data_IF_914161868288
#
_entry.id   IF_914161868288
#
_cell.length_a   1.000
_cell.length_b   1.000
_cell.length_c   1.000
_cell.angle_alpha   90.00
_cell.angle_beta   90.00
_cell.angle_gamma   90.00
#
_symmetry.space_group_name_H-M   'P 1'
#
loop_
_entity.id
_entity.type
_entity.pdbx_description
1 polymer ?
#
# COMPACT_ATOMS: atom_id res chain seq x y z
N UNK A 1 19.85 15.16 -3.11
CA UNK A 1 18.85 15.33 -3.91
C UNK A 1 17.65 16.37 -3.33
N UNK A 2 17.08 17.42 -3.95
CA UNK A 2 15.94 18.48 -3.59
C UNK A 2 14.93 17.82 -2.68
N UNK A 3 14.89 18.85 -1.81
CA UNK A 3 13.53 17.98 -1.12
C UNK A 3 11.95 17.62 -2.10
N UNK A 4 11.18 17.04 -1.80
CA UNK A 4 9.52 16.68 -2.50
C UNK A 4 8.81 16.94 -1.46
N UNK A 5 7.57 17.16 -1.81
CA UNK A 5 6.44 17.47 -0.63
C UNK A 5 4.98 17.07 -2.05
N UNK A 6 4.65 15.88 -1.07
CA UNK A 6 3.01 15.20 -1.42
C UNK A 6 2.23 16.75 -0.62
N UNK A 7 1.88 17.12 -2.07
CA UNK A 7 0.64 18.51 -0.92
C UNK A 7 -0.92 18.32 -1.08
N UNK A 8 -1.79 17.08 -2.36
CA UNK A 8 -2.92 17.14 -2.66
C UNK A 8 -2.82 15.84 -2.85
N UNK A 9 -4.05 14.98 -2.59
CA UNK A 9 -4.59 14.05 -2.88
C UNK A 9 -5.88 13.91 -3.53
N UNK A 10 -6.31 13.01 -3.84
CA UNK A 10 -7.87 12.82 -4.29
C UNK A 10 -8.17 10.99 -5.18
N UNK A 11 -9.39 10.44 -3.98
CA UNK A 11 -9.38 8.91 -4.81
C UNK A 11 -11.13 8.56 -4.92
N UNK A 12 -11.26 8.66 -5.93
CA UNK A 12 -12.74 7.97 -6.73
C UNK A 12 -13.48 7.10 -5.39
N UNK A 13 -14.17 6.72 -5.64
CA UNK A 13 -15.08 5.86 -4.67
C UNK A 13 -14.65 4.72 -5.46
N UNK A 14 -14.53 3.86 -4.69
CA UNK A 14 -14.13 2.06 -5.27
C UNK A 14 -15.33 1.42 -5.19
N UNK A 15 -15.76 0.50 -6.06
CA UNK A 15 -16.76 -0.50 -6.54
C UNK A 15 -16.35 -1.13 -7.00
N UNK A 16 -17.13 -2.65 -6.83
CA UNK A 16 -16.77 -3.28 -7.75
C UNK A 16 -16.81 -3.29 -9.41
N UNK A 17 -17.64 -2.56 -9.61
CA UNK A 17 -17.72 -1.78 -11.28
C UNK A 17 -18.49 -0.28 -11.04
N UNK A 18 -18.14 0.51 -11.88
CA UNK A 18 -18.25 2.07 -11.90
C UNK A 18 -18.76 1.74 -13.07
N UNK A 19 -19.67 1.42 -13.99
CA UNK A 19 -20.43 1.49 -15.34
C UNK A 19 -21.30 3.07 -15.80
N UNK A 20 -20.99 4.26 -14.64
CA UNK A 20 -21.15 4.91 -14.70
C UNK A 20 -20.09 6.29 -15.93
N UNK A 21 -18.83 5.40 -15.59
CA UNK A 21 -17.93 6.44 -15.93
C UNK A 21 -16.83 5.31 -16.74
N UNK A 22 -15.96 6.42 -17.65
CA UNK A 22 -14.84 5.41 -18.18
C UNK A 22 -13.92 5.49 -17.70
N UNK A 23 -12.81 5.23 -17.54
CA UNK A 23 -11.65 4.66 -17.03
C UNK A 23 -11.26 6.45 -17.18
N UNK A 24 -10.92 7.44 -18.34
CA UNK A 24 -10.71 8.46 -18.08
C UNK A 24 -11.13 9.56 -16.98
N UNK A 25 -12.48 8.98 -17.35
CA UNK A 25 -13.97 10.56 -16.54
C UNK A 25 -13.25 9.57 -14.63
N UNK A 26 -12.89 8.42 -14.79
CA UNK A 26 -12.42 7.89 -12.95
C UNK A 26 -11.44 8.62 -12.45
N UNK A 27 -10.29 8.45 -13.70
CA UNK A 27 -9.15 9.49 -13.12
C UNK A 27 -9.35 10.89 -12.84
N UNK A 28 -9.92 11.41 -14.13
CA UNK A 28 -11.19 12.89 -14.12
C UNK A 28 -11.34 13.40 -12.28
N UNK A 29 -12.29 12.00 -12.26
CA UNK A 29 -13.06 12.42 -10.64
C UNK A 29 -12.02 12.71 -9.35
N UNK A 30 -10.38 12.04 -9.35
CA UNK A 30 -9.68 11.55 -8.80
C UNK A 30 -8.83 13.09 -9.13
N UNK A 31 -8.15 13.30 -9.92
CA UNK A 31 -7.74 15.05 -10.08
C UNK A 31 -8.63 15.96 -9.88
N UNK A 32 -10.22 15.96 -10.10
CA UNK A 32 -10.33 17.08 -9.62
C UNK A 32 -10.78 17.39 -8.13
N UNK A 33 -11.03 15.80 -7.41
CA UNK A 33 -10.95 15.78 -5.85
C UNK A 33 -9.72 16.20 -5.48
N UNK A 34 -8.13 16.28 -6.27
CA UNK A 34 -6.69 16.53 -5.90
C UNK A 34 -6.64 18.25 -5.92
N UNK A 35 -7.75 18.32 -7.04
CA UNK A 35 -7.31 20.31 -6.76
C UNK A 35 -8.40 20.89 -6.52
N UNK A 36 -9.71 20.33 -5.73
CA UNK A 36 -10.35 20.88 -4.78
C UNK A 36 -9.44 21.07 -3.43
N UNK A 37 -8.78 19.78 -3.55
CA UNK A 37 -7.79 19.60 -1.86
C UNK A 37 -7.00 21.04 -1.89
N UNK A 38 -6.30 21.46 -3.45
CA UNK A 38 -5.56 22.29 -3.35
C UNK A 38 -5.83 24.02 -3.57
N UNK A 39 -7.21 24.16 -3.54
CA UNK A 39 -7.82 25.17 -3.67
C UNK A 39 -8.22 25.88 -5.03
N UNK A 40 -7.69 24.98 -6.35
CA UNK A 40 -7.46 25.06 -7.69
C UNK A 40 -8.27 25.00 -8.29
N UNK A 41 -8.40 25.76 -9.21
CA UNK A 41 -9.16 25.41 -10.87
C UNK A 41 -8.25 24.72 -11.46
N UNK A 42 -8.88 24.01 -12.77
CA UNK A 42 -7.85 23.29 -13.57
C UNK A 42 -7.01 24.24 -14.75
N UNK A 43 -7.36 25.08 -14.73
CA UNK A 43 -6.76 26.32 -15.74
C UNK A 43 -5.54 26.81 -15.06
N UNK A 44 -5.50 27.41 -13.67
CA UNK A 44 -4.75 27.61 -13.18
C UNK A 44 -3.47 26.60 -12.55
N UNK A 45 -3.90 25.08 -12.21
CA UNK A 45 -3.07 23.77 -12.09
C UNK A 45 -2.55 23.75 -13.81
N UNK A 46 -3.01 23.75 -14.97
CA UNK A 46 -2.36 23.73 -16.10
C UNK A 46 -1.14 24.02 -15.92
N UNK A 47 -1.32 25.56 -16.07
CA UNK A 47 -0.09 26.81 -16.21
C UNK A 47 0.67 25.93 -15.02
N UNK A 48 0.85 25.70 -14.43
CA UNK A 48 2.19 25.14 -13.35
C UNK A 48 2.40 23.45 -13.25
N UNK A 49 1.70 22.62 -13.57
CA UNK A 49 2.01 21.46 -13.36
C UNK A 49 2.87 21.26 -14.68
N UNK A 50 4.20 20.42 -14.49
CA UNK A 50 5.15 19.92 -15.57
C UNK A 50 5.19 18.51 -16.51
N UNK A 51 4.65 17.99 -15.41
CA UNK A 51 4.22 16.72 -16.59
C UNK A 51 3.38 15.76 -15.46
N UNK A 52 3.35 14.44 -15.77
CA UNK A 52 2.66 13.19 -15.33
C UNK A 52 3.16 12.13 -15.20
N UNK A 53 3.40 11.23 -14.22
CA UNK A 53 3.53 9.80 -14.01
C UNK A 53 1.79 8.96 -13.74
N UNK A 54 1.80 7.84 -14.73
CA UNK A 54 0.56 7.19 -15.23
C UNK A 54 1.14 5.91 -14.32
N UNK A 55 -0.09 5.18 -13.41
CA UNK A 55 0.03 3.93 -13.29
C UNK A 55 -1.27 3.03 -13.57
N UNK A 56 -1.29 2.14 -14.19
CA UNK A 56 -2.64 0.89 -14.65
C UNK A 56 -1.26 -0.13 -14.69
N UNK A 57 -2.14 -1.49 -14.27
CA UNK A 57 -1.37 -2.64 -14.10
C UNK A 57 -1.44 -3.39 -15.49
N UNK A 58 -2.59 -3.47 -16.04
CA UNK A 58 -2.59 -4.05 -17.74
C UNK A 58 -3.88 -3.22 -18.38
N UNK A 59 -3.02 -3.49 -19.74
CA UNK A 59 -3.67 -2.97 -21.03
C UNK A 59 -5.18 -4.22 -20.93
N UNK A 60 -5.33 -5.31 -20.27
CA UNK A 60 -6.05 -5.98 -20.09
C UNK A 60 -7.21 -6.16 -20.15
N UNK A 61 -6.93 -5.25 -18.14
CA UNK A 61 -7.94 -4.79 -18.06
C UNK A 61 -8.84 -3.42 -18.53
N UNK A 62 -8.04 -2.48 -18.56
CA UNK A 62 -8.42 -1.16 -19.50
C UNK A 62 -8.62 -1.11 -20.97
N UNK A 63 -8.76 -2.45 -21.55
CA UNK A 63 -8.65 -2.91 -23.16
C UNK A 63 -8.39 -1.59 -24.24
N UNK A 64 -7.28 -0.82 -23.31
CA UNK A 64 -7.30 -0.09 -24.26
C UNK A 64 -5.19 0.19 -24.34
N UNK A 65 -4.80 -0.06 -25.67
CA UNK A 65 -3.42 0.30 -25.70
C UNK A 65 -3.16 1.94 -25.53
N UNK A 66 -1.92 2.46 -25.37
CA UNK A 66 -1.45 3.67 -23.73
C UNK A 66 -2.58 4.11 -24.05
N UNK A 67 -3.48 3.20 -23.00
CA UNK A 67 -4.26 4.37 -21.66
C UNK A 67 -3.91 5.33 -20.91
N UNK A 68 -2.46 5.36 -20.73
CA UNK A 68 -2.09 6.72 -19.78
C UNK A 68 -1.86 7.96 -20.65
N UNK A 69 -1.85 7.78 -22.27
CA UNK A 69 -1.81 9.02 -23.01
C UNK A 69 -3.37 9.26 -23.05
N UNK A 70 -4.26 8.20 -23.39
CA UNK A 70 -5.75 9.05 -23.25
C UNK A 70 -6.56 9.42 -21.78
N UNK A 71 -5.78 8.99 -21.28
CA UNK A 71 -6.00 9.73 -19.69
C UNK A 71 -5.12 11.30 -19.56
N UNK A 72 -3.96 11.27 -19.89
CA UNK A 72 -3.74 12.46 -20.12
C UNK A 72 -4.01 13.26 -20.73
N UNK A 73 -5.01 13.12 -21.78
CA UNK A 73 -5.02 13.92 -23.06
C UNK A 73 -6.59 14.17 -22.32
N UNK A 74 -7.73 13.40 -22.11
CA UNK A 74 -8.68 13.40 -21.51
C UNK A 74 -8.59 14.57 -20.36
N UNK A 75 -7.72 14.92 -19.34
CA UNK A 75 -7.39 15.58 -18.25
C UNK A 75 -6.95 16.96 -18.91
N UNK A 76 -6.56 17.37 -20.12
CA UNK A 76 -6.18 18.28 -20.96
C UNK A 76 -4.64 18.94 -20.68
N UNK A 77 -3.93 17.51 -20.29
CA UNK A 77 -3.03 18.01 -19.90
C UNK A 77 -1.58 17.69 -21.24
N UNK A 78 -1.85 16.85 -22.32
CA UNK A 78 -1.34 17.73 -23.40
C UNK A 78 -1.19 19.23 -23.99
N UNK A 79 0.13 19.23 -24.21
CA UNK A 79 1.26 18.19 -24.69
C UNK A 79 2.21 17.88 -23.51
N UNK A 80 2.28 18.62 -22.45
CA UNK A 80 3.29 18.03 -21.45
C UNK A 80 3.82 16.42 -21.42
N UNK A 81 4.44 16.28 -20.74
CA UNK A 81 5.78 14.43 -21.12
C UNK A 81 4.41 14.14 -19.40
N UNK A 82 4.18 12.96 -20.06
CA UNK A 82 3.83 11.64 -19.45
C UNK A 82 4.60 10.44 -19.64
N UNK A 83 4.73 9.31 -18.42
CA UNK A 83 5.06 7.75 -18.90
C UNK A 83 4.22 7.40 -18.05
N UNK A 84 4.21 5.81 -18.36
CA UNK A 84 3.27 4.64 -17.55
C UNK A 84 4.48 3.93 -16.86
N UNK A 85 4.33 3.48 -15.59
CA UNK A 85 4.74 2.58 -14.91
C UNK A 85 4.24 1.44 -14.91
N UNK A 86 4.82 0.51 -14.41
CA UNK A 86 3.84 -1.06 -14.37
C UNK A 86 4.93 -1.85 -13.09
N UNK A 87 4.46 -2.87 -12.28
CA UNK A 87 5.03 -3.50 -11.64
C UNK A 87 4.18 -4.67 -10.73
N UNK A 88 3.41 -4.93 -11.81
CA UNK A 88 2.25 -5.78 -10.98
C UNK A 88 1.56 -4.77 -9.46
N UNK A 89 1.23 -5.60 -8.25
CA UNK A 89 0.57 -4.96 -7.20
C UNK A 89 1.03 -3.68 -7.08
N UNK A 90 2.47 -3.43 -7.04
CA UNK A 90 3.04 -2.38 -6.25
C UNK A 90 3.21 -1.14 -6.98
N UNK A 91 1.94 -1.23 -8.79
CA UNK A 91 2.52 -0.25 -9.73
C UNK A 91 1.98 1.33 -9.36
N UNK A 92 0.77 1.33 -8.20
CA UNK A 92 1.09 2.65 -7.47
C UNK A 92 1.78 3.05 -7.06
N UNK A 93 2.82 2.46 -6.31
CA UNK A 93 3.73 2.60 -5.14
C UNK A 93 4.80 3.57 -6.18
N UNK A 94 5.35 2.15 -7.15
CA UNK A 94 6.04 2.87 -8.04
C UNK A 94 5.70 4.37 -8.63
N UNK A 95 4.91 4.31 -9.23
CA UNK A 95 3.83 5.44 -10.09
C UNK A 95 4.45 6.90 -8.85
N UNK A 96 4.25 6.69 -7.48
CA UNK A 96 4.53 7.87 -6.26
C UNK A 96 5.69 7.69 -6.06
N UNK A 97 6.72 6.63 -6.34
CA UNK A 97 8.27 6.84 -6.49
C UNK A 97 8.53 7.73 -7.26
N UNK A 98 8.01 7.15 -8.81
CA UNK A 98 9.04 8.02 -9.87
C UNK A 98 8.38 9.29 -10.11
N UNK A 99 7.00 9.72 -9.65
CA UNK A 99 7.04 11.53 -9.43
C UNK A 99 8.09 12.08 -8.57
N UNK A 100 7.83 11.43 -7.03
CA UNK A 100 8.81 11.91 -6.39
C UNK A 100 10.28 12.18 -7.04
N UNK A 101 10.82 10.95 -7.76
CA UNK A 101 12.14 10.48 -8.56
C UNK A 101 12.33 12.46 -9.60
N UNK A 102 11.64 11.94 -10.01
CA UNK A 102 11.38 13.72 -11.16
C UNK A 102 11.34 14.60 -10.74
N UNK A 103 11.04 15.03 -9.42
CA UNK A 103 10.86 15.92 -8.38
C UNK A 103 12.47 16.04 -8.05
N UNK A 104 12.27 15.24 -7.09
CA UNK A 104 14.05 14.85 -6.66
C UNK A 104 15.53 15.20 -7.53
N UNK A 105 15.00 15.01 -8.59
CA UNK A 105 16.17 15.14 -9.98
C UNK A 105 16.11 16.31 -10.19
N UNK A 106 15.33 16.97 -10.17
CA UNK A 106 15.03 18.25 -11.06
C UNK A 106 14.80 18.64 -12.38
N UNK A 107 14.03 17.76 -12.84
CA UNK A 107 13.18 17.18 -14.10
C UNK A 107 11.81 18.19 -13.85
N UNK A 108 11.28 17.93 -12.92
CA UNK A 108 10.01 18.87 -12.57
C UNK A 108 9.72 19.40 -11.59
N UNK A 109 9.27 20.79 -11.33
CA UNK A 109 8.95 21.24 -10.00
C UNK A 109 7.53 20.91 -9.69
N UNK A 110 6.61 20.50 -10.01
CA UNK A 110 4.98 20.20 -10.31
C UNK A 110 4.67 18.92 -10.52
N UNK A 111 4.81 17.87 -10.25
CA UNK A 111 4.27 16.47 -11.32
C UNK A 111 3.26 16.04 -10.47
N UNK A 112 2.03 15.47 -11.41
CA UNK A 112 0.84 14.91 -11.37
C UNK A 112 1.12 13.10 -11.36
N UNK A 113 1.00 12.65 -10.10
CA UNK A 113 1.08 11.03 -10.11
C UNK A 113 -0.53 10.83 -10.12
N UNK A 114 -1.14 9.65 -11.43
CA UNK A 114 -2.53 9.38 -11.26
C UNK A 114 -2.15 7.93 -11.58
N UNK A 115 -3.67 6.89 -10.85
CA UNK A 115 -3.37 5.90 -11.00
C UNK A 115 -4.64 5.33 -11.14
N UNK A 116 -4.84 4.40 -12.12
CA UNK A 116 -6.57 3.89 -12.06
C UNK A 116 -6.10 2.17 -12.57
N UNK A 117 -7.42 1.76 -12.02
CA UNK A 117 -8.06 0.45 -13.30
C UNK A 117 -9.32 -0.09 -13.10
N UNK A 118 -9.76 -0.70 -14.50
CA UNK A 118 -11.17 -1.04 -14.17
C UNK A 118 -11.61 -2.60 -14.82
N UNK A 119 -11.45 -2.93 -13.32
CA UNK A 119 -11.31 -4.76 -13.21
C UNK A 119 -12.89 -5.58 -13.57
N UNK A 120 -13.63 -4.44 -13.59
CA UNK A 120 -15.41 -4.97 -13.84
C UNK A 120 -15.66 -5.30 -15.36
N UNK A 121 -14.55 -4.89 -16.28
CA UNK A 121 -14.64 -5.04 -17.64
C UNK A 121 -14.90 -6.67 -17.51
N UNK A 122 -14.43 -7.53 -17.16
CA UNK A 122 -14.36 -8.63 -17.18
C UNK A 122 -14.62 -9.86 -16.03
N UNK A 123 -15.25 -10.94 -16.42
CA UNK A 123 -15.91 -11.66 -15.17
C UNK A 123 -14.22 -12.17 -14.18
N UNK A 124 -14.83 -12.16 -13.14
CA UNK A 124 -13.90 -12.53 -12.00
C UNK A 124 -13.10 -13.51 -11.92
N UNK A 125 -13.24 -15.04 -12.78
CA UNK A 125 -11.99 -15.98 -12.67
C UNK A 125 -11.22 -15.19 -14.04
N UNK A 126 -11.61 -14.16 -15.10
CA UNK A 126 -10.27 -14.27 -16.49
C UNK A 126 -9.82 -13.01 -15.67
N UNK A 127 -10.48 -12.23 -15.19
CA UNK A 127 -9.90 -11.46 -13.81
C UNK A 127 -8.55 -12.20 -13.05
N UNK A 128 -8.93 -13.24 -12.21
CA UNK A 128 -8.06 -13.33 -11.72
C UNK A 128 -6.66 -14.66 -12.75
N UNK A 129 -7.55 -14.90 -13.86
CA UNK A 129 -6.19 -15.19 -15.13
C UNK A 129 -5.56 -14.04 -15.56
N UNK A 130 -5.73 -12.72 -15.77
CA UNK A 130 -4.94 -11.69 -16.15
C UNK A 130 -4.06 -11.05 -14.87
N UNK A 131 -4.41 -11.44 -13.37
CA UNK A 131 -3.56 -11.04 -12.34
C UNK A 131 -2.19 -12.24 -12.50
N UNK A 132 -2.91 -13.52 -12.62
CA UNK A 132 -1.90 -14.45 -12.46
C UNK A 132 -0.46 -14.10 -13.44
N UNK A 133 -1.01 -13.74 -14.81
CA UNK A 133 0.36 -12.73 -15.78
C UNK A 133 1.40 -12.77 -15.31
N UNK A 134 1.20 -11.76 -13.58
CA UNK A 134 2.32 -11.45 -12.80
C UNK A 134 3.12 -12.46 -12.41
N UNK A 135 3.09 -13.83 -12.31
CA UNK A 135 3.90 -14.77 -11.90
C UNK A 135 4.63 -15.34 -12.81
N UNK A 136 5.57 -16.12 -12.83
CA UNK A 136 5.93 -17.07 -13.69
C UNK A 136 4.91 -17.46 -14.96
N UNK A 137 5.21 -17.28 -16.05
CA UNK A 137 4.31 -17.73 -16.95
C UNK A 137 4.55 -19.03 -17.67
N UNK A 138 5.88 -19.29 -17.96
CA UNK A 138 6.37 -20.21 -18.19
C UNK A 138 6.55 -21.92 -17.18
N UNK A 139 6.43 -21.67 -16.25
CA UNK A 139 6.25 -22.46 -14.92
C UNK A 139 5.43 -22.81 -14.07
N UNK A 140 4.83 -22.00 -13.39
CA UNK A 140 3.96 -21.17 -12.33
C UNK A 140 2.77 -21.59 -12.82
N UNK A 141 2.68 -20.69 -13.74
CA UNK A 141 0.95 -20.42 -14.42
C UNK A 141 0.67 -22.01 -15.00
N UNK A 142 0.89 -22.21 -15.95
CA UNK A 142 0.84 -23.87 -16.37
C UNK A 142 0.22 -24.71 -15.46
N UNK A 143 1.06 -24.53 -14.19
CA UNK A 143 0.69 -25.85 -13.39
C UNK A 143 -0.97 -25.24 -12.29
N UNK A 144 -1.59 -23.90 -12.75
CA UNK A 144 -2.78 -24.09 -11.85
C UNK A 144 -2.11 -22.79 -10.89
N UNK A 145 -0.49 -21.53 -11.15
CA UNK A 145 -0.05 -20.70 -10.33
C UNK A 145 -1.21 -19.62 -10.02
N UNK A 146 -2.44 -19.83 -9.54
CA UNK A 146 -3.54 -18.41 -9.12
C UNK A 146 -2.52 -17.89 -7.57
N UNK A 147 -2.81 -16.22 -7.34
CA UNK A 147 -2.25 -15.78 -5.81
C UNK A 147 -2.93 -16.40 -4.81
N UNK A 148 -3.88 -16.36 -4.85
CA UNK A 148 -4.86 -17.29 -3.48
C UNK A 148 -4.54 -18.41 -3.46
N UNK A 149 -4.02 -19.37 -4.18
CA UNK A 149 -3.15 -20.82 -4.10
C UNK A 149 -1.28 -20.12 -3.31
N UNK A 150 -0.93 -19.39 -3.70
CA UNK A 150 0.59 -18.70 -3.30
C UNK A 150 0.22 -18.50 -1.66
N UNK A 151 -0.75 -17.27 -1.68
CA UNK A 151 -1.01 -16.73 -0.45
C UNK A 151 -1.28 -17.53 0.96
N UNK A 152 -2.09 -18.81 0.04
CA UNK A 152 -2.57 -20.18 1.05
C UNK A 152 -1.24 -20.70 0.99
N UNK A 153 -0.13 -21.04 0.51
CA UNK A 153 0.73 -21.80 0.84
C UNK A 153 1.69 -21.03 1.82
N UNK A 154 2.23 -19.77 1.69
CA UNK A 154 2.55 -19.09 2.57
C UNK A 154 2.20 -19.13 3.61
N UNK A 155 0.94 -18.63 4.00
CA UNK A 155 0.46 -18.82 5.30
C UNK A 155 0.69 -20.49 6.10
N UNK A 156 0.07 -20.85 5.12
CA UNK A 156 0.41 -22.66 5.91
C UNK A 156 1.88 -22.94 6.16
N UNK A 157 2.80 -22.39 5.52
CA UNK A 157 4.34 -22.51 5.76
C UNK A 157 4.53 -21.72 7.36
N UNK A 158 3.75 -20.59 7.10
CA UNK A 158 4.42 -19.14 8.34
C UNK A 158 3.16 -20.02 9.50
N UNK A 159 2.25 -20.38 9.65
CA UNK A 159 1.43 -21.26 10.60
C UNK A 159 2.37 -22.43 11.17
N UNK A 160 2.99 -23.36 10.47
CA UNK A 160 3.35 -24.51 10.75
C UNK A 160 4.68 -23.90 11.40
N UNK A 161 5.24 -23.02 10.71
CA UNK A 161 6.87 -22.60 11.94
C UNK A 161 6.43 -21.83 12.94
N UNK A 162 5.70 -20.47 12.57
CA UNK A 162 5.55 -20.12 13.95
C UNK A 162 4.46 -20.13 14.82
N UNK A 163 3.71 -21.53 14.09
CA UNK A 163 1.62 -21.33 15.04
C UNK A 163 1.08 -19.98 14.65
N UNK A 164 1.03 -19.17 13.79
CA UNK A 164 0.13 -18.64 13.38
C UNK A 164 -1.20 -19.11 13.26
N UNK A 165 -2.13 -18.87 13.43
CA UNK A 165 -3.56 -19.84 13.33
C UNK A 165 -4.46 -18.29 12.36
N UNK A 166 -5.53 -19.21 12.22
CA UNK A 166 -6.78 -18.84 10.95
C UNK A 166 -7.58 -17.73 12.37
N UNK A 167 -7.34 -17.27 13.35
CA UNK A 167 -7.99 -16.68 14.58
C UNK A 167 -6.85 -15.04 14.14
N UNK A 168 -5.91 -15.50 14.08
CA UNK A 168 -5.00 -14.29 13.99
C UNK A 168 -5.45 -13.31 12.43
N UNK A 169 -5.21 -14.42 11.54
CA UNK A 169 -5.91 -13.52 10.50
C UNK A 169 -7.15 -13.22 10.31
N UNK A 170 -8.14 -13.44 10.95
CA UNK A 170 -9.59 -12.82 11.13
C UNK A 170 -9.87 -11.46 11.93
N UNK A 171 -8.12 -11.37 12.77
CA UNK A 171 -8.18 -9.80 13.28
C UNK A 171 -8.09 -9.11 12.27
N UNK A 172 -7.01 -9.47 11.72
CA UNK A 172 -6.76 -8.48 10.27
C UNK A 172 -7.62 -8.28 9.64
N UNK A 173 -8.69 -9.20 9.56
CA UNK A 173 -9.90 -8.94 8.46
C UNK A 173 -10.95 -7.92 8.85
N UNK A 174 -11.15 -8.25 10.74
CA UNK A 174 -12.03 -7.44 11.24
C UNK A 174 -11.67 -5.89 11.33
N UNK A 175 -10.28 -5.86 11.60
CA UNK A 175 -9.84 -4.64 11.66
C UNK A 175 -10.11 -3.65 10.91
N UNK A 176 -9.64 -4.36 9.69
CA UNK A 176 -9.34 -3.39 7.78
C UNK A 176 -11.69 -3.55 7.59
N UNK A 177 -12.38 -4.27 7.74
CA UNK A 177 -13.62 -3.92 7.71
C UNK A 177 -14.50 -2.92 8.31
N UNK A 178 -13.49 -2.90 9.56
CA UNK A 178 -13.97 -1.72 10.57
C UNK A 178 -13.61 -0.56 10.21
N UNK A 179 -12.70 -0.50 9.93
CA UNK A 179 -12.14 0.97 9.66
C UNK A 179 -12.85 1.13 8.48
N UNK A 180 -12.89 0.24 7.03
CA UNK A 180 -13.74 0.74 5.89
C UNK A 180 -15.16 1.16 6.05
N UNK A 181 -15.67 0.99 7.13
CA UNK A 181 -16.94 1.41 7.31
C UNK A 181 -17.18 2.48 7.36
N UNK A 182 -16.01 3.40 8.19
CA UNK A 182 -16.24 5.15 8.10
C UNK A 182 -15.61 5.39 7.18
N UNK A 183 -14.85 4.44 6.02
CA UNK A 183 -14.35 5.33 5.42
C UNK A 183 -15.34 5.69 3.56
N UNK A 184 -15.78 6.50 3.54
CA UNK A 184 -16.78 6.85 2.47
C UNK A 184 -16.55 6.08 1.49
N UNK A 185 -15.25 6.34 0.32
CA UNK A 185 -14.58 5.72 -0.58
C UNK A 185 -14.36 4.08 -0.90
N UNK A 186 -14.46 3.10 0.34
CA UNK A 186 -14.51 2.32 0.87
C UNK A 186 -15.51 1.53 0.06
N UNK A 187 -15.02 0.36 -1.22
CA UNK A 187 -15.99 -0.44 -1.37
C UNK A 187 -17.31 -1.68 -0.69
N UNK A 188 -16.34 -2.05 0.43
CA UNK A 188 -17.01 -3.25 1.66
C UNK A 188 -17.01 -2.11 2.66
N UNK A 189 -17.88 -1.34 3.02
CA UNK A 189 -18.28 -0.59 4.45
C UNK A 189 -19.25 -2.17 5.04
N UNK A 190 -18.49 -2.53 5.53
CA UNK A 190 -19.19 -3.59 6.82
C UNK A 190 -18.91 -4.12 7.93
N UNK A 191 -19.74 -3.90 8.64
CA UNK A 191 -18.96 -4.24 10.26
C UNK A 191 -19.38 -6.07 10.19
N UNK A 192 -17.69 -6.53 10.86
CA UNK A 192 -17.80 -8.00 10.61
C UNK A 192 -16.74 -8.45 12.07
N UNK A 193 -17.41 -9.55 12.73
CA UNK A 193 -17.07 -10.33 13.53
C UNK A 193 -15.81 -11.23 13.15
N UNK A 194 -14.94 -12.10 14.09
CA UNK A 194 -13.95 -13.36 13.89
C UNK A 194 -14.73 -14.25 13.37
N UNK A 195 -16.34 -14.60 13.82
CA UNK A 195 -17.13 -15.57 13.75
C UNK A 195 -17.36 -14.77 11.98
N UNK A 196 -17.75 -13.91 11.24
CA UNK A 196 -18.04 -13.75 10.53
C UNK A 196 -16.77 -14.40 9.27
N UNK A 197 -15.83 -13.73 9.53
CA UNK A 197 -14.84 -14.08 8.61
C UNK A 197 -14.29 -15.56 8.57
N UNK A 198 -14.59 -16.24 9.89
CA UNK A 198 -13.89 -18.29 10.28
C UNK A 198 -14.92 -18.73 8.85
N UNK A 199 -16.34 -17.93 9.72
CA UNK A 199 -17.58 -19.00 8.61
C UNK A 199 -17.53 -18.43 6.98
N UNK A 200 -17.01 -17.48 6.72
CA UNK A 200 -16.72 -17.50 5.16
C UNK A 200 -16.92 -18.46 4.39
N UNK A 201 -17.19 -18.37 2.96
CA UNK A 201 -16.75 -19.77 2.29
C UNK A 201 -14.97 -19.67 1.97
N UNK A 202 -14.67 -20.75 2.13
CA UNK A 202 -13.56 -20.92 1.78
C UNK A 202 -12.86 -20.89 0.44
N UNK A 203 -11.84 -20.67 0.19
CA UNK A 203 -11.38 -19.92 -1.20
C UNK A 203 -10.38 -20.85 -1.75
N UNK A 204 -8.73 -20.95 -0.67
CA UNK A 204 -7.89 -21.74 -0.64
C UNK A 204 -7.34 -21.49 0.91
N UNK A 205 -7.54 -23.24 1.63
CA UNK A 205 -7.39 -23.21 2.97
C UNK A 205 -6.12 -22.78 3.53
N UNK A 206 -6.06 -22.26 4.24
CA UNK A 206 -6.88 -21.71 5.29
C UNK A 206 -7.93 -20.44 4.91
N UNK A 207 -7.47 -19.47 4.21
CA UNK A 207 -8.57 -18.62 3.72
C UNK A 207 -9.83 -18.78 3.21
N UNK A 208 -10.59 -17.45 3.74
CA UNK A 208 -11.69 -17.68 3.36
C UNK A 208 -11.82 -16.46 2.44
N UNK A 209 -13.30 -16.17 2.14
CA UNK A 209 -13.74 -14.78 1.36
C UNK A 209 -13.29 -13.45 1.48
N UNK A 210 -13.45 -13.76 2.92
CA UNK A 210 -13.08 -12.59 3.73
C UNK A 210 -11.65 -12.19 4.09
N UNK A 211 -10.97 -12.77 4.16
CA UNK A 211 -9.61 -13.62 4.15
C UNK A 211 -8.77 -12.60 2.51
N UNK A 212 -9.32 -12.07 1.74
CA UNK A 212 -9.00 -11.55 0.30
C UNK A 212 -9.75 -10.07 -0.11
N UNK A 213 -8.86 -9.41 -0.93
CA UNK A 213 -9.01 -8.17 -1.14
C UNK A 213 -9.86 -8.71 -2.24
N UNK A 214 -10.35 -7.29 -2.78
CA UNK A 214 -11.83 -7.30 -4.08
C UNK A 214 -11.32 -6.74 -5.21
N UNK A 215 -11.64 -7.16 -6.15
CA UNK A 215 -11.29 -6.57 -7.53
C UNK A 215 -12.30 -5.15 -7.58
N UNK A 216 -11.74 -4.04 -8.11
CA UNK A 216 -12.15 -2.99 -7.78
C UNK A 216 -12.16 -2.27 -9.34
N UNK A 217 -13.21 -1.36 -9.65
CA UNK A 217 -13.14 -0.01 -10.63
C UNK A 217 -12.66 0.96 -9.36
N UNK A 218 -11.41 2.16 -9.95
CA UNK A 218 -11.46 3.15 -9.16
C UNK A 218 -10.04 3.93 -10.08
N UNK A 219 -9.99 5.15 -9.23
CA UNK A 219 -8.60 5.71 -9.40
C UNK A 219 -8.17 6.78 -8.26
N UNK A 220 -6.62 6.93 -8.07
CA UNK A 220 -6.77 7.84 -7.36
C UNK A 220 -5.33 8.67 -8.15
N UNK A 221 -5.20 10.19 -7.87
CA UNK A 221 -4.59 11.20 -8.02
C UNK A 221 -3.72 11.88 -6.75
N UNK A 222 -2.21 12.54 -7.23
CA UNK A 222 -1.40 12.89 -5.97
C UNK A 222 -1.19 13.68 -6.49
N UNK A 223 -0.64 15.29 -5.81
CA UNK A 223 0.28 16.26 -6.60
C UNK A 223 1.81 16.01 -5.56
N UNK A 224 2.76 15.86 -6.35
CA UNK A 224 4.41 16.06 -6.10
C UNK A 224 4.79 17.55 -6.22
N UNK A 225 5.69 17.93 -5.61
CA UNK A 225 6.12 19.59 -5.95
C UNK A 225 7.58 19.53 -4.88
N UNK A 226 8.22 20.54 -6.06
CA UNK A 226 9.59 21.00 -4.67
C UNK A 226 8.81 22.02 -3.93
N UNK A 227 10.20 22.89 -3.70
CA UNK A 227 10.21 24.44 -3.32
C UNK A 227 9.20 25.03 -3.67
N UNK A 228 9.88 25.38 -4.70
CA UNK A 228 9.78 26.21 -6.27
C UNK A 228 8.37 25.95 -6.74
N UNK A 229 7.88 24.75 -7.08
CA UNK A 229 6.36 24.23 -7.75
C UNK A 229 5.34 24.30 -5.74
N UNK A 230 5.91 24.46 -4.39
CA UNK A 230 5.25 24.43 -3.68
C UNK A 230 4.74 26.08 -3.67
N UNK A 231 5.52 27.06 -3.70
CA UNK A 231 5.59 28.78 -3.62
C UNK A 231 4.52 28.68 -5.43
N UNK A 232 4.90 28.22 -6.81
CA UNK A 232 3.87 28.78 -7.41
C UNK A 232 2.33 28.14 -7.20
N UNK A 233 1.86 26.94 -6.71
CA UNK A 233 0.85 26.34 -5.94
C UNK A 233 0.38 27.32 -4.70
N UNK A 234 0.60 27.48 -4.08
CA UNK A 234 0.38 28.67 -3.28
C UNK A 234 0.04 30.08 -3.37
N UNK A 235 1.03 30.35 -4.37
CA UNK A 235 0.44 31.77 -5.20
C UNK A 235 -0.76 31.51 -6.11
N UNK A 236 -0.87 30.24 -6.34
CA UNK A 236 -2.32 30.09 -7.54
C UNK A 236 -3.44 30.26 -6.86
N UNK A 237 -3.12 29.58 -6.08
CA UNK A 237 -4.33 28.85 -4.83
C UNK A 237 -4.91 30.41 -3.50
N UNK A 238 -3.84 31.53 -2.97
CA UNK A 238 -3.77 31.69 -2.40
C UNK A 238 -3.92 32.03 -0.89
N UNK A 239 -3.32 30.53 -0.77
CA UNK A 239 -3.62 30.07 0.62
C UNK A 239 -2.28 29.18 0.87
N UNK A 240 -1.75 28.62 2.64
CA UNK A 240 -0.45 28.23 2.29
C UNK A 240 -1.34 26.75 2.35
N UNK A 241 -0.64 25.89 1.73
CA UNK A 241 -0.57 24.10 1.61
C UNK A 241 -0.27 23.91 2.53
N UNK A 242 -0.44 22.74 3.80
CA UNK A 242 -0.04 22.29 5.15
C UNK A 242 1.49 21.02 3.67
N UNK A 243 2.72 21.65 4.49
CA UNK A 243 3.86 20.19 3.56
C UNK A 243 3.88 18.96 4.53
N UNK A 244 3.25 18.05 3.59
CA UNK A 244 4.10 16.79 3.90
C UNK A 244 5.18 16.36 3.14
N UNK A 245 6.53 16.16 3.86
CA UNK A 245 7.99 15.64 3.01
C UNK A 245 7.83 14.49 3.05
N UNK A 246 8.10 13.77 1.54
CA UNK A 246 8.88 12.51 1.20
C UNK A 246 9.97 12.55 1.71
N UNK A 247 10.32 11.39 3.45
CA UNK A 247 11.83 11.89 3.92
C UNK A 247 12.44 10.05 3.20
N UNK A 248 11.61 9.36 3.51
CA UNK A 248 12.05 7.75 3.01
C UNK A 248 11.53 7.29 1.79
N UNK A 249 12.66 7.00 0.90
CA UNK A 249 12.30 5.80 -0.63
C UNK A 249 13.24 4.63 -0.26
N UNK A 250 12.53 3.64 -0.19
CA UNK A 250 13.04 2.55 -0.48
C UNK A 250 12.40 1.23 -1.53
N UNK A 251 13.01 0.58 -2.32
CA UNK A 251 12.73 -0.15 -3.31
C UNK A 251 13.24 -1.66 -2.96
N UNK A 252 12.69 -3.12 -2.87
CA UNK A 252 13.02 -4.74 -3.06
C UNK A 252 12.61 -5.12 -4.23
N UNK A 253 13.58 -6.12 -4.62
CA UNK A 253 12.94 -7.13 -5.43
C UNK A 253 13.43 -8.57 -5.26
N UNK A 254 12.70 -9.53 -5.73
CA UNK A 254 13.52 -11.13 -5.17
C UNK A 254 13.03 -11.54 -6.15
N UNK A 255 13.15 -13.23 -6.22
CA UNK A 255 13.21 -13.89 -7.47
C UNK A 255 11.42 -14.41 -8.25
N UNK A 256 11.20 -14.24 -9.48
CA UNK A 256 9.93 -14.05 -9.08
C UNK A 256 9.30 -15.39 -8.35
N UNK A 257 9.76 -16.43 -8.87
CA UNK A 257 9.34 -18.19 -8.30
C UNK A 257 9.99 -18.10 -7.31
N UNK A 258 9.27 -18.23 -6.18
CA UNK A 258 9.20 -18.69 -4.65
C UNK A 258 10.33 -19.28 -4.10
N UNK A 259 10.40 -20.91 -4.96
CA UNK A 259 11.03 -21.62 -5.06
C UNK A 259 12.94 -21.50 -5.94
N UNK A 260 12.92 -19.88 -6.16
CA UNK A 260 14.33 -19.90 -6.63
C UNK A 260 15.02 -18.83 -5.97
N UNK A 261 14.32 -18.73 -4.56
CA UNK A 261 14.78 -17.58 -3.31
C UNK A 261 16.17 -18.51 -2.66
N UNK A 262 17.60 -18.02 -2.70
CA UNK A 262 18.41 -18.84 -2.13
C UNK A 262 18.23 -18.58 -0.55
N UNK A 263 18.32 -19.32 -0.15
CA UNK A 263 18.22 -19.18 1.82
C UNK A 263 19.71 -18.37 2.33
N UNK A 264 19.83 -17.37 3.15
CA UNK A 264 21.21 -16.64 3.69
C UNK A 264 21.62 -18.02 4.33
N UNK A 265 22.78 -17.90 4.83
CA UNK A 265 23.53 -18.66 6.26
C UNK A 265 22.98 -17.65 7.75
N UNK A 266 23.44 -17.99 8.38
CA UNK A 266 22.11 -17.31 10.02
C UNK A 266 23.48 -16.12 9.59
N UNK A 267 24.50 -16.12 9.91
CA UNK A 267 25.07 -14.78 9.77
C UNK A 267 25.02 -14.04 8.84
N UNK A 268 24.65 -13.85 7.69
CA UNK A 268 24.00 -13.16 6.61
C UNK A 268 23.07 -13.21 7.27
N UNK A 269 21.83 -13.62 7.78
CA UNK A 269 20.53 -13.11 8.14
C UNK A 269 20.93 -12.07 8.62
N UNK A 270 21.31 -12.17 9.98
CA UNK A 270 21.38 -11.24 11.12
C UNK A 270 22.44 -9.80 10.93
N UNK A 271 23.68 -10.28 9.86
CA UNK A 271 24.09 -8.96 8.69
C UNK A 271 22.91 -8.13 8.22
N UNK A 272 22.47 -8.79 7.52
CA UNK A 272 21.67 -7.90 6.24
C UNK A 272 20.20 -8.13 6.95
N UNK A 273 19.86 -8.46 7.66
CA UNK A 273 18.33 -8.25 7.56
C UNK A 273 17.73 -7.35 9.49
N UNK A 274 18.60 -7.67 10.17
CA UNK A 274 18.21 -7.06 11.24
C UNK A 274 18.15 -5.57 11.12
N UNK A 275 17.24 -4.64 12.22
CA UNK A 275 17.31 -3.69 12.26
C UNK A 275 17.82 -3.34 13.15
N UNK A 276 18.39 -1.77 13.39
CA UNK A 276 19.40 -0.98 14.68
C UNK A 276 18.67 -1.99 15.68
N UNK A 277 17.00 -1.87 16.23
CA UNK A 277 16.80 -1.87 17.47
C UNK A 277 16.26 -3.16 17.55
N UNK A 278 16.40 -4.38 16.48
CA UNK A 278 16.30 -5.71 16.38
C UNK A 278 17.72 -6.03 16.92
N UNK A 279 18.80 -5.70 16.86
CA UNK A 279 20.59 -5.84 16.77
C UNK A 279 20.37 -6.05 18.36
N UNK A 280 19.75 -6.78 19.29
CA UNK A 280 20.27 -6.95 20.36
C UNK A 280 20.89 -8.34 20.61
N UNK A 281 20.92 -8.64 22.00
CA UNK A 281 21.40 -9.84 22.35
C UNK A 281 20.14 -11.17 22.45
N UNK A 282 19.22 -10.42 23.15
CA UNK A 282 17.91 -10.86 23.42
C UNK A 282 17.44 -11.60 22.10
N UNK A 283 16.99 -10.68 21.01
CA UNK A 283 16.74 -11.06 19.61
C UNK A 283 17.55 -12.10 18.79
N UNK A 284 18.86 -11.50 18.88
CA UNK A 284 19.98 -12.48 18.59
C UNK A 284 19.27 -14.15 19.01
N UNK A 285 19.32 -14.22 20.35
CA UNK A 285 19.21 -15.45 20.80
C UNK A 285 17.77 -16.45 20.19
N UNK A 286 16.54 -15.01 20.21
CA UNK A 286 15.41 -15.54 19.73
C UNK A 286 15.59 -16.13 18.04
N UNK A 287 16.51 -15.39 16.94
CA UNK A 287 16.30 -16.06 16.12
C UNK A 287 17.25 -16.97 15.77
N UNK A 288 18.24 -17.21 16.93
CA UNK A 288 18.81 -18.41 17.26
C UNK A 288 18.19 -19.74 17.10
N UNK A 289 17.56 -19.51 18.60
CA UNK A 289 16.37 -20.76 18.52
C UNK A 289 15.48 -21.05 17.64
N UNK A 290 14.80 -20.17 16.79
CA UNK A 290 14.14 -20.27 15.73
C UNK A 290 14.92 -21.05 14.44
N UNK A 291 16.48 -20.46 14.16
CA UNK A 291 17.09 -21.02 13.10
C UNK A 291 17.36 -22.83 13.40
N UNK A 292 17.93 -22.91 15.02
CA UNK A 292 18.05 -24.52 14.95
C UNK A 292 17.09 -25.73 14.89
N UNK A 293 15.45 -24.91 15.37
CA UNK A 293 14.26 -25.33 14.68
C UNK A 293 13.88 -25.74 13.31
N UNK A 294 14.86 -25.14 12.76
CA UNK A 294 14.97 -25.13 11.05
C UNK A 294 14.18 -24.37 10.42
N UNK A 295 13.95 -22.91 10.93
CA UNK A 295 13.40 -21.20 10.27
C UNK A 295 14.95 -21.10 9.20
N UNK A 296 14.59 -21.29 8.30
CA UNK A 296 15.36 -20.48 7.27
C UNK A 296 15.04 -18.93 6.33
N UNK A 297 15.85 -18.27 6.05
CA UNK A 297 15.39 -17.10 5.49
C UNK A 297 16.33 -16.91 4.38
N UNK A 298 15.71 -16.27 3.35
CA UNK A 298 14.12 -15.96 3.43
C UNK A 298 13.53 -16.90 2.84
N UNK A 299 12.12 -17.27 3.12
CA UNK A 299 11.29 -18.26 3.15
C UNK A 299 10.32 -17.93 1.86
N UNK A 300 9.49 -18.85 2.54
CA UNK A 300 7.66 -18.36 1.51
C UNK A 300 7.17 -18.03 2.28
N UNK A 301 7.50 -17.70 3.74
CA UNK A 301 6.43 -17.00 4.59
C UNK A 301 7.14 -15.05 5.29
N UNK A 302 7.91 -15.00 4.49
CA UNK A 302 8.64 -13.56 4.49
C UNK A 302 9.05 -12.69 2.81
N UNK A 303 8.65 -11.80 3.24
CA UNK A 303 9.03 -10.61 1.82
C UNK A 303 10.31 -10.63 1.90
N UNK A 304 11.60 -11.09 1.83
CA UNK A 304 13.37 -10.09 1.40
C UNK A 304 13.05 -8.95 1.04
N UNK A 305 12.14 -8.97 -0.28
CA UNK A 305 12.16 -7.57 -0.84
C UNK A 305 11.56 -6.50 -0.26
N UNK A 306 10.17 -6.91 0.83
CA UNK A 306 9.41 -6.10 1.36
C UNK A 306 10.62 -5.20 3.21
N UNK A 307 11.68 -6.67 3.34
CA UNK A 307 12.46 -6.19 4.30
C UNK A 307 14.04 -4.77 3.86
N UNK A 308 14.33 -5.19 2.30
CA UNK A 308 14.99 -4.24 2.39
C UNK A 308 14.26 -3.37 1.82
N UNK A 309 13.27 -3.46 1.14
CA UNK A 309 13.14 -1.90 1.02
C UNK A 309 12.52 -1.10 2.08
N UNK A 310 11.85 -1.30 3.55
CA UNK A 310 11.91 -1.06 4.31
C UNK A 310 13.50 -0.31 5.04
N UNK A 311 14.30 -1.28 5.28
CA UNK A 311 15.57 -0.88 5.16
C UNK A 311 16.09 0.40 4.73
N UNK A 312 15.87 0.29 3.52
CA UNK A 312 16.27 1.68 2.02
C UNK A 312 15.65 2.88 3.20
N UNK A 313 14.51 2.32 2.69
CA UNK A 313 13.40 3.84 3.36
C UNK A 313 13.46 4.25 4.53
N UNK A 314 13.68 3.46 5.73
CA UNK A 314 14.15 4.11 7.23
C UNK A 314 15.43 4.34 6.96
N UNK A 315 16.58 3.86 6.39
CA UNK A 315 17.79 4.81 6.10
C UNK A 315 18.11 5.93 6.12
N UNK A 316 16.70 6.44 4.72
CA UNK A 316 16.92 7.42 4.18
C UNK A 316 15.92 8.58 4.99
N UNK A 317 14.94 7.97 6.06
CA UNK A 317 14.29 8.85 6.36
C UNK A 317 14.93 8.85 8.83
N UNK A 318 16.09 8.04 8.74
CA UNK A 318 16.95 7.83 10.00
C UNK A 318 16.14 7.60 10.96
N UNK A 319 15.00 6.43 10.55
CA UNK A 319 14.37 5.62 11.34
C UNK A 319 15.26 4.20 11.85
N UNK A 320 14.92 3.92 13.36
CA UNK A 320 15.99 2.90 14.13
C UNK A 320 14.69 2.23 14.40
N UNK A 321 13.96 2.75 15.33
CA UNK A 321 12.50 1.59 15.80
C UNK A 321 11.23 2.00 14.70
N UNK A 322 11.02 1.10 13.85
CA UNK A 322 9.97 1.53 12.99
C UNK A 322 8.27 1.39 14.01
N UNK A 323 8.37 0.62 14.79
CA UNK A 323 6.92 0.60 15.32
C UNK A 323 6.87 1.84 16.59
N UNK A 324 8.17 2.73 17.52
CA UNK A 324 8.36 3.50 18.00
C UNK A 324 8.32 4.98 16.94
N UNK A 325 8.41 4.68 15.75
CA UNK A 325 8.56 6.34 15.16
C UNK A 325 7.99 5.99 13.94
N UNK A 326 7.06 5.41 13.79
CA UNK A 326 5.72 5.58 12.91
C UNK A 326 4.77 5.41 13.35
N UNK A 327 4.09 6.45 13.08
CA UNK A 327 2.45 7.00 13.93
C UNK A 327 1.53 5.91 12.75
N UNK A 328 1.77 5.45 11.90
CA UNK A 328 0.69 4.71 11.14
C UNK A 328 1.19 4.33 9.97
N UNK A 329 0.58 3.23 8.87
CA UNK A 329 1.09 2.47 8.11
C UNK A 329 -0.09 2.03 6.62
N UNK A 330 0.34 2.33 5.80
CA UNK A 330 -0.96 2.02 4.47
C UNK A 330 0.35 1.26 3.97
N UNK A 331 -0.21 -0.25 4.20
CA UNK A 331 0.38 -1.40 3.73
C UNK A 331 -0.40 -2.20 2.35
N UNK A 332 0.01 -3.04 2.09
CA UNK A 332 -0.46 -3.88 0.79
C UNK A 332 -1.09 -4.85 1.28
N UNK A 333 -2.09 -5.28 2.04
CA UNK A 333 -2.76 -6.47 2.52
C UNK A 333 -3.77 -7.12 1.45
N UNK A 334 -3.25 -7.44 0.22
CA UNK A 334 -4.22 -8.76 -0.42
C UNK A 334 -4.63 -9.73 -0.12
N UNK A 335 -4.12 -10.18 0.95
CA UNK A 335 -4.31 -11.31 1.83
C UNK A 335 -4.43 -10.77 3.51
N UNK A 336 -5.09 -11.44 4.35
CA UNK A 336 -4.71 -11.07 5.70
C UNK A 336 -3.71 -11.79 6.43
N UNK A 337 -2.75 -12.81 5.36
CA UNK A 337 -1.89 -13.23 5.48
C UNK A 337 -0.57 -12.50 5.24
N UNK A 338 -0.85 -11.69 4.14
CA UNK A 338 0.18 -10.50 3.69
C UNK A 338 0.33 -9.22 4.47
N UNK A 339 -0.55 -9.24 5.33
CA UNK A 339 -0.05 -7.53 6.41
C UNK A 339 0.31 -8.62 7.56
N UNK A 340 -0.08 -9.76 7.80
CA UNK A 340 0.84 -10.57 8.77
C UNK A 340 2.37 -10.61 8.34
N UNK A 341 2.73 -11.07 7.29
CA UNK A 341 4.08 -11.28 7.05
C UNK A 341 4.41 -9.63 6.86
N UNK A 342 3.63 -8.56 6.14
CA UNK A 342 4.65 -7.21 6.03
C UNK A 342 4.38 -6.34 7.66
N UNK A 343 4.01 -7.01 8.61
CA UNK A 343 4.78 -6.37 9.94
C UNK A 343 5.70 -6.97 10.71
N UNK A 344 5.96 -7.98 9.78
CA UNK A 344 7.27 -8.74 10.10
C UNK A 344 8.52 -8.23 9.36
N UNK A 345 8.01 -7.76 8.19
CA UNK A 345 9.25 -7.28 6.96
C UNK A 345 9.33 -5.84 7.36
N UNK A 346 8.40 -5.35 7.90
CA UNK A 346 8.64 -3.65 7.94
C UNK A 346 9.09 -3.24 9.24
N UNK A 347 9.13 -4.63 10.18
CA UNK A 347 9.87 -4.23 11.68
C UNK A 347 8.92 -3.84 12.58
N UNK A 348 7.56 -4.12 12.60
CA UNK A 348 6.90 -3.46 13.68
C UNK A 348 6.87 -5.10 14.75
N UNK A 349 6.81 -5.84 14.19
CA UNK A 349 7.05 -6.95 14.90
C UNK A 349 8.68 -7.84 14.41
N UNK A 350 8.85 -9.21 15.42
CA UNK A 350 9.94 -10.11 14.79
C UNK A 350 9.46 -11.06 13.52
N UNK A 351 10.11 -11.54 13.18
CA UNK A 351 10.04 -12.78 12.36
C UNK A 351 9.32 -13.39 13.07
N UNK A 352 8.12 -14.17 13.14
CA UNK A 352 7.17 -15.12 13.71
C UNK A 352 6.61 -14.83 14.88
N UNK A 353 6.49 -13.30 15.07
CA UNK A 353 5.54 -12.57 15.85
C UNK A 353 4.49 -11.77 15.00
N UNK A 354 4.18 -11.91 13.66
CA UNK A 354 2.93 -11.00 13.14
C UNK A 354 1.63 -12.05 13.09
N UNK A 355 1.76 -12.86 13.38
CA UNK A 355 -0.03 -13.43 14.17
C UNK A 355 -0.63 -12.74 15.67
N UNK A 356 0.51 -12.87 16.42
CA UNK A 356 0.42 -12.57 17.49
C UNK A 356 0.01 -10.52 17.68
N UNK A 357 0.96 -10.08 16.83
CA UNK A 357 1.11 -8.84 16.38
C UNK A 357 -0.10 -8.40 16.05
N UNK A 358 -1.00 -9.03 15.04
CA UNK A 358 -2.41 -9.03 14.31
C UNK A 358 -3.24 -9.13 15.45
N UNK A 359 -3.50 -10.07 16.32
CA UNK A 359 -4.19 -9.90 17.36
C UNK A 359 -4.54 -9.22 18.42
N UNK A 360 -2.80 -8.62 18.96
CA UNK A 360 -2.77 -7.88 20.04
C UNK A 360 -3.39 -6.52 20.45
N UNK A 361 -3.87 -5.60 19.30
CA UNK A 361 -4.37 -4.48 19.16
C UNK A 361 -3.69 -3.52 18.89
N UNK A 362 -1.82 -3.68 19.02
CA UNK A 362 -1.01 -2.12 18.51
C UNK A 362 -1.54 -2.10 17.26
N UNK A 363 -2.18 -2.67 16.18
CA UNK A 363 -2.01 -2.53 14.36
C UNK A 363 -3.44 -1.30 14.57
N UNK A 364 -4.00 -1.13 15.49
CA UNK A 364 -6.01 -1.06 15.83
C UNK A 364 -5.84 0.26 15.45
N UNK A 365 -6.59 0.87 15.58
CA UNK A 365 -7.41 2.15 15.50
C UNK A 365 -7.85 2.59 16.99
N UNK A 366 -7.17 3.35 17.76
CA UNK A 366 -7.98 3.70 19.37
C UNK A 366 -9.11 4.37 18.86
N UNK A 367 -9.80 5.01 17.96
CA UNK A 367 -11.30 5.66 17.85
C UNK A 367 -12.43 4.75 17.84
N UNK A 368 -11.83 3.35 16.85
CA UNK A 368 -12.91 2.29 16.16
C UNK A 368 -13.17 1.49 17.54
N UNK A 369 -14.70 0.75 17.52
CA UNK A 369 -14.80 0.06 18.39
C UNK A 369 -14.90 -1.31 17.38
N UNK A 370 -14.44 -2.06 17.63
CA UNK A 370 -14.12 -3.52 16.80
C UNK A 370 -14.99 -4.63 17.43
N UNK A 371 -15.31 -4.79 19.20
CA UNK A 371 -16.18 -5.56 19.39
C UNK A 371 -15.49 -6.71 19.89
N UNK A 372 -13.95 -6.34 20.26
CA UNK A 372 -12.60 -7.41 20.81
C UNK A 372 -12.32 -7.21 21.80
N UNK A 373 -11.60 -8.09 22.43
CA UNK A 373 -11.27 -7.81 23.54
C UNK A 373 -9.51 -8.00 23.72
N UNK A 374 -8.87 -6.96 23.17
CA UNK A 374 -7.63 -6.63 22.82
C UNK A 374 -6.77 -6.24 24.00
N UNK A 375 -5.56 -7.25 23.80
CA UNK A 375 -4.94 -7.30 24.97
C UNK A 375 -3.76 -5.63 24.95
N UNK A 376 -3.05 -5.48 24.06
CA UNK A 376 -2.14 -4.05 23.79
C UNK A 376 -3.24 -2.92 23.73
N UNK A 377 -2.91 -1.81 23.99
CA UNK A 377 -2.93 -1.03 23.21
C UNK A 377 -2.78 -0.24 22.17
N UNK A 378 -3.25 0.78 21.13
CA UNK A 378 -3.00 1.26 19.85
C UNK A 378 -1.58 1.07 19.84
N UNK A 379 -0.60 0.63 19.13
CA UNK A 379 0.79 1.42 18.74
C UNK A 379 1.26 2.26 17.87
N UNK A 380 0.85 1.91 17.05
CA UNK A 380 1.33 1.86 15.20
C UNK A 380 -0.16 1.60 14.56
N UNK A 381 -1.34 2.05 14.40
CA UNK A 381 -2.27 1.79 13.37
C UNK A 381 -2.05 1.51 12.04
N UNK A 382 -2.46 0.11 11.67
CA UNK A 382 -2.20 -0.33 10.15
C UNK A 382 -3.96 -0.67 9.69
N UNK A 383 -3.65 0.19 8.20
CA UNK A 383 -4.92 0.14 7.05
C UNK A 383 -5.69 1.22 8.06
N UNK A 384 -5.61 2.25 8.82
CA UNK A 384 -6.62 3.32 8.77
C UNK A 384 -7.70 3.58 7.87
N UNK A 385 -7.20 3.57 6.52
CA UNK A 385 -7.75 3.23 5.57
C UNK A 385 -9.08 2.34 5.43
N UNK A 386 -8.76 0.90 6.24
CA UNK A 386 -9.25 -0.15 5.67
C UNK A 386 -8.72 -0.67 4.83
N UNK A 387 -7.73 -1.01 4.36
CA UNK A 387 -6.88 -1.99 3.16
C UNK A 387 -7.33 -2.47 2.15
N UNK A 388 -6.55 -2.79 1.43
CA UNK A 388 -7.36 -3.21 0.12
C UNK A 388 -8.35 -4.38 0.15
N UNK A 389 -8.12 -5.18 1.52
CA UNK A 389 -9.57 -6.18 1.49
C UNK A 389 -11.08 -5.72 1.97
N UNK A 390 -10.97 -4.34 1.95
CA UNK A 390 -12.02 -3.79 2.89
C UNK A 390 -12.34 -2.69 1.23
N UNK A 391 -11.05 -1.67 1.48
CA UNK A 391 -11.29 -0.43 0.88
C UNK A 391 -11.55 -0.66 -0.67
N UNK A 392 -10.82 -1.51 -1.03
CA UNK A 392 -10.60 -2.00 -2.42
C UNK A 392 -9.28 -1.82 -3.07
N UNK A 393 -8.82 -2.83 -4.50
CA UNK A 393 -7.87 -2.67 -4.62
C UNK A 393 -8.24 -2.99 -6.42
N UNK A 394 -8.12 -1.53 -7.17
CA UNK A 394 -7.93 -1.01 -8.31
C UNK A 394 -6.40 -1.01 -8.57
N UNK A 395 -6.05 -2.24 -8.99
CA UNK A 395 -4.66 -2.79 -8.79
C UNK A 395 -3.88 -1.22 -9.18
N UNK A 396 -3.48 -0.26 -10.31
CA UNK A 396 -3.25 0.41 -10.24
C UNK A 396 -3.14 1.63 -10.03
N UNK A 397 -4.00 1.59 -9.10
CA UNK A 397 -4.76 3.16 -8.01
C UNK A 397 -3.83 3.42 -6.72
N UNK A 398 -3.83 1.42 -6.30
CA UNK A 398 -4.34 1.38 -5.17
C UNK A 398 -2.77 2.20 -4.14
N UNK A 399 -2.10 1.91 -4.81
CA UNK A 399 -0.65 2.71 -3.86
C UNK A 399 -0.28 4.49 -3.80
N UNK A 400 -1.20 4.52 -4.98
CA UNK A 400 -1.79 6.11 -5.10
C UNK A 400 -2.54 6.47 -3.80
N UNK A 401 -3.10 5.94 -3.58
CA UNK A 401 -5.22 5.65 -2.81
C UNK A 401 -3.80 5.52 -1.21
N UNK A 402 -2.86 5.02 -1.43
CA UNK A 402 -2.00 4.81 0.36
C UNK A 402 -1.63 6.26 0.29
N UNK A 403 -1.30 6.65 -0.04
CA UNK A 403 -0.40 7.66 -0.42
C UNK A 403 -1.20 9.07 -0.10
N UNK A 404 -2.63 9.01 -0.74
CA UNK A 404 -3.61 10.06 -0.34
C UNK A 404 -3.88 9.99 1.00
N UNK A 405 -4.84 9.16 1.33
CA UNK A 405 -4.78 8.83 2.85
C UNK A 405 -3.80 8.75 4.03
N UNK A 406 -2.29 8.99 3.44
CA UNK A 406 -1.21 9.65 4.36
C UNK A 406 -1.08 10.65 4.35
N UNK A 407 -1.34 11.62 3.05
CA UNK A 407 -1.37 12.80 3.24
C UNK A 407 -2.30 13.56 3.59
N UNK A 408 -3.36 13.01 3.87
CA UNK A 408 -4.84 13.71 4.64
C UNK A 408 -4.39 13.65 6.16
N UNK A 409 -3.97 11.99 6.41
CA UNK A 409 -3.72 11.84 7.72
C UNK A 409 -2.75 13.03 8.30
N UNK A 410 -1.49 13.27 7.99
CA UNK A 410 -0.10 14.35 8.12
C UNK A 410 -1.09 15.59 7.88
N UNK A 411 -1.44 15.78 6.76
CA UNK A 411 -2.50 17.15 6.79
C UNK A 411 -3.23 17.28 8.04
N UNK A 412 -3.70 16.29 8.96
CA UNK A 412 -5.13 16.46 9.62
C UNK A 412 -6.22 17.02 8.99
N UNK A 413 -6.51 16.40 8.32
CA UNK A 413 -7.44 16.29 7.34
C UNK A 413 -8.83 15.21 6.92
N UNK A 414 -8.97 14.43 7.74
CA UNK A 414 -9.36 12.96 7.44
C UNK A 414 -10.83 13.76 7.35
N UNK A 415 -11.63 14.40 8.58
CA UNK A 415 -12.71 14.55 8.60
C UNK A 415 -13.20 15.70 7.92
N UNK A 416 -12.23 16.34 6.88
CA UNK A 416 -12.72 17.01 5.49
C UNK A 416 -13.11 16.24 4.30
N UNK A 417 -12.66 14.93 3.89
CA UNK A 417 -12.59 14.19 3.27
C UNK A 417 -13.62 12.94 3.75
N UNK A 418 -13.83 12.84 4.85
CA UNK A 418 -14.65 11.40 5.48
C UNK A 418 -16.19 12.08 5.85
N UNK A 419 -16.61 11.40 6.84
CA UNK A 419 -17.81 11.83 7.56
C UNK A 419 -17.39 12.31 8.78
N UNK A 420 -16.76 12.13 9.09
CA UNK A 420 -15.93 12.40 10.63
C UNK A 420 -14.40 11.98 10.58
N UNK A 421 -14.10 12.58 11.85
CA UNK A 421 -12.47 12.31 12.25
C UNK A 421 -12.11 10.68 12.96
N UNK A 422 -13.14 9.95 12.92
CA UNK A 422 -13.00 8.31 13.32
C UNK A 422 -11.50 8.18 12.71
N UNK A 423 -11.47 8.01 11.99
CA UNK A 423 -10.08 7.80 11.46
C UNK A 423 -8.75 8.21 11.49
N UNK A 424 -9.09 9.70 11.93
CA UNK A 424 -7.40 10.38 12.32
C UNK A 424 -6.73 9.74 13.13
N UNK A 425 -5.68 10.06 12.71
CA UNK A 425 -4.06 9.26 13.82
C UNK A 425 -4.13 10.50 14.63
N UNK A 426 -3.82 10.77 15.64
CA UNK A 426 -3.88 12.11 16.40
C UNK A 426 -2.76 12.04 16.78
N UNK A 427 -2.30 13.40 16.41
CA UNK A 427 -0.72 14.18 16.73
C UNK A 427 -0.16 13.56 15.59
N UNK A 428 -0.22 12.70 14.07
CA UNK A 428 0.39 11.82 13.65
C UNK A 428 1.12 12.58 12.73
N UNK A 429 2.95 12.31 12.89
CA UNK A 429 3.93 13.53 12.20
C UNK A 429 4.78 12.72 11.10
N UNK A 430 4.07 11.09 11.03
CA UNK A 430 5.17 10.67 10.30
C UNK A 430 4.26 8.98 9.77
N UNK A 431 4.23 8.49 8.34
CA UNK A 431 3.38 8.08 8.19
C UNK A 431 4.36 7.11 7.22
N UNK A 432 4.14 5.62 7.37
CA UNK A 432 4.69 4.60 5.84
C UNK A 432 3.87 4.65 5.30
N UNK A 433 4.16 4.52 3.47
CA UNK A 433 3.18 3.54 2.55
C UNK A 433 3.83 2.01 1.91
N UNK A 434 3.74 1.27 1.55
CA UNK A 434 3.98 0.21 1.71
C UNK A 434 3.32 -0.58 0.42
N UNK A 435 3.85 -0.09 -0.64
CA UNK A 435 2.81 -1.44 -2.40
C UNK A 435 3.84 -3.27 -2.33
N UNK A 436 3.07 -3.92 -2.86
CA UNK A 436 4.52 -4.80 -3.07
C UNK A 436 3.34 -5.88 -4.15
N UNK A 437 3.95 -6.71 -5.09
CA UNK A 437 3.66 -7.28 -6.29
C UNK A 437 3.85 -8.81 -6.19
N UNK A 438 3.02 -9.12 -6.92
CA UNK A 438 3.64 -11.07 -6.68
C UNK A 438 3.38 -11.50 -5.53
N UNK A 439 4.35 -12.45 -5.21
CA UNK A 439 4.48 -13.25 -4.06
C UNK A 439 5.82 -12.21 -2.94
N UNK A 440 5.67 -10.82 -3.00
CA UNK A 440 6.57 -10.02 -2.77
C UNK A 440 8.09 -9.83 -3.18
N UNK A 441 7.52 -10.29 -4.91
CA UNK A 441 8.90 -10.31 -5.79
C UNK A 441 9.40 -8.77 -5.80
N UNK A 442 8.41 -7.92 -5.66
CA UNK A 442 8.38 -6.33 -6.00
C UNK A 442 7.85 -5.48 -4.78
N UNK A 443 8.94 -4.56 -3.95
CA UNK A 443 8.36 -3.64 -2.75
C UNK A 443 8.60 -2.54 -3.37
N UNK A 444 7.67 -1.78 -2.74
CA UNK A 444 8.32 -0.11 -2.19
C UNK A 444 7.14 0.38 -1.28
N UNK A 445 8.49 1.02 -0.32
CA UNK A 445 7.80 1.61 0.71
C UNK A 445 8.89 2.75 1.04
N UNK A 446 7.59 3.89 1.14
CA UNK A 446 8.16 5.76 1.26
C UNK A 446 7.71 6.20 2.66
N UNK A 447 8.39 7.09 3.58
CA UNK A 447 8.02 7.61 4.61
C UNK A 447 7.84 8.97 3.97
N UNK A 448 6.52 9.18 4.66
CA UNK A 448 5.94 10.84 4.32
C UNK A 448 6.47 11.25 6.21
N UNK A 449 6.53 12.72 6.01
CA UNK A 449 6.64 13.56 6.99
C UNK A 449 6.26 14.90 7.23
N UNK A 450 5.32 15.13 8.12
CA UNK A 450 4.55 16.85 8.19
C UNK A 450 5.92 17.70 8.91
N UNK A 451 6.21 18.52 8.07
CA UNK A 451 6.85 19.38 8.51
C UNK A 451 5.79 20.74 9.11
N UNK A 452 6.57 21.55 9.88
CA UNK A 452 5.80 22.45 10.59
C UNK A 452 5.70 24.02 10.18
#
# INVERSE_FOLDING_TARGET
MRPVYAVSGGVSKFAKARPDKTFPALVKEAYDYALDDLGLTHRQFLEIVDGSVASYFSDHFARQLMAAIMAQDYLGLCPKPSHRVEGGGATGGICFQEAWKAIASGYMDVCLAYGFETMSHVATWKGNEFIALASDVSTDYPVGGFYSGYYAMMVTRHMKEFGTTPEQMAHVSVKNHMNAYHNPYAQKRQKLSIADVRNAPMVAWPLTRLDICVMSDGAAATVLCSEEGLAKLEKASGQRIPRVRVTGIGRGTDAMRMADRPHQSYDDFLKYNLLPNEDTPETRAYYQDLWDRGFRYPGIHSFRAGRMGSKEAYKHAGIADPLAEIDFVELHDAYTSSEIQTYEDMGLCRYGEGGAFAASGKAFMPSVDYGLDLADKPACPVNPSGGLIACGHPVGATGLMQAVFAIWQLQHTIGKHFEDDTLQVSNAKRGAIHSHAGTGTYVTVSILEKED
#
